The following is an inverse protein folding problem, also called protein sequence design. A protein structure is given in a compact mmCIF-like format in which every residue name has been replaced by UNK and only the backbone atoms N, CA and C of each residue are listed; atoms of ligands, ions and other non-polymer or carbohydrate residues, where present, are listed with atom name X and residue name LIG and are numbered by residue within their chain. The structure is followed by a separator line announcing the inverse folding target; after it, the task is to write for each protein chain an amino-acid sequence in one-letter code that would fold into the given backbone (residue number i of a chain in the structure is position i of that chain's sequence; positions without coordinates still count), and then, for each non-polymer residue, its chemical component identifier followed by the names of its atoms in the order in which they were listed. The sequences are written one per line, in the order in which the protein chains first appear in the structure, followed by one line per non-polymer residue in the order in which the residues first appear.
data_IF_039467174795
#
_entry.id   IF_039467174795
#
_cell.length_a   1.000
_cell.length_b   1.000
_cell.length_c   1.000
_cell.angle_alpha   90.00
_cell.angle_beta   90.00
_cell.angle_gamma   90.00
#
_symmetry.space_group_name_H-M   'P 1'
#
loop_
_entity.id
_entity.type
_entity.pdbx_description
1 polymer ?
#
# COMPACT_ATOMS: atom_id res chain seq x y z
N UNK A 1 -19.88 -2.09 2.83
CA UNK A 1 -21.06 -1.36 4.30
C UNK A 1 -21.62 -0.02 3.68
N UNK A 2 -20.68 0.85 3.62
CA UNK A 2 -21.46 1.89 3.69
C UNK A 2 -23.01 2.10 2.59
N UNK A 3 -22.75 1.84 1.88
CA UNK A 3 -23.58 1.39 0.65
C UNK A 3 -25.03 0.59 1.05
N UNK A 4 -24.68 -0.46 1.63
CA UNK A 4 -26.06 -1.17 2.82
C UNK A 4 -26.33 -0.13 3.87
N UNK A 5 -26.17 0.43 4.50
CA UNK A 5 -26.33 1.38 5.75
C UNK A 5 -27.26 2.84 5.35
N UNK A 6 -26.85 3.01 3.94
CA UNK A 6 -27.39 3.98 3.22
C UNK A 6 -28.55 3.76 2.13
N UNK A 7 -28.66 2.36 2.01
CA UNK A 7 -29.67 1.68 1.57
C UNK A 7 -31.06 1.95 1.47
N UNK A 8 -31.21 2.51 2.51
CA UNK A 8 -32.72 2.30 3.14
C UNK A 8 -33.35 1.15 3.44
N UNK A 9 -32.55 -0.37 3.01
CA UNK A 9 -32.87 -1.64 3.35
C UNK A 9 -32.80 -1.87 4.75
N UNK A 10 -32.02 -1.33 5.67
CA UNK A 10 -31.39 -2.05 7.20
C UNK A 10 -31.79 -0.37 7.84
N UNK A 11 -32.85 -0.72 8.89
CA UNK A 11 -32.60 0.46 9.74
C UNK A 11 -31.35 0.30 10.75
N UNK A 12 -31.28 1.45 10.83
CA UNK A 12 -29.92 2.02 11.84
C UNK A 12 -30.19 3.32 12.72
N UNK A 13 -29.94 2.53 13.86
CA UNK A 13 -30.01 3.32 15.50
C UNK A 13 -29.35 4.58 14.88
N UNK A 14 -29.83 5.84 14.92
CA UNK A 14 -29.41 7.07 15.04
C UNK A 14 -29.15 7.89 15.86
N UNK A 15 -27.99 9.00 16.52
CA UNK A 15 -28.16 9.11 17.72
C UNK A 15 -29.23 10.14 17.67
N UNK A 16 -29.32 11.04 19.04
CA UNK A 16 -30.45 11.36 19.52
C UNK A 16 -30.47 13.00 18.21
N UNK A 17 -29.45 13.73 18.03
CA UNK A 17 -29.14 15.06 17.05
C UNK A 17 -29.47 14.39 15.56
N UNK A 18 -29.66 12.85 15.18
CA UNK A 18 -29.65 12.61 13.60
C UNK A 18 -28.58 11.76 13.29
N UNK A 19 -27.38 12.25 13.68
CA UNK A 19 -26.30 11.54 13.09
C UNK A 19 -26.25 9.61 13.12
N UNK A 20 -25.69 9.59 11.90
CA UNK A 20 -25.32 7.98 11.98
C UNK A 20 -24.50 7.99 12.78
N UNK A 21 -23.94 6.81 14.24
CA UNK A 21 -22.79 6.33 14.43
C UNK A 21 -21.83 5.23 14.28
N UNK A 22 -20.87 5.06 14.03
CA UNK A 22 -19.79 4.73 13.28
C UNK A 22 -18.92 3.77 14.12
N UNK A 23 -18.66 3.21 14.80
CA UNK A 23 -17.70 2.17 15.88
C UNK A 23 -16.13 2.09 14.99
N UNK A 24 -15.80 3.80 14.49
CA UNK A 24 -14.44 3.64 14.05
C UNK A 24 -13.47 4.68 14.21
N UNK A 25 -12.33 4.42 14.11
CA UNK A 25 -11.50 5.74 14.25
C UNK A 25 -12.31 6.34 12.63
N UNK A 26 -12.28 7.62 13.28
CA UNK A 26 -12.33 9.00 12.32
C UNK A 26 -11.48 9.32 11.69
N UNK A 27 -10.18 9.51 11.67
CA UNK A 27 -8.93 9.89 11.45
C UNK A 27 -8.91 10.21 9.86
N UNK A 28 -8.81 9.33 9.31
CA UNK A 28 -8.83 8.75 7.88
C UNK A 28 -9.59 8.67 6.87
N UNK A 29 -11.43 8.78 7.84
CA UNK A 29 -12.32 8.59 7.35
C UNK A 29 -12.55 9.80 6.05
N UNK A 30 -11.85 11.01 6.28
CA UNK A 30 -11.96 12.00 5.38
C UNK A 30 -11.85 11.52 3.88
N UNK A 31 -10.31 10.86 3.86
CA UNK A 31 -10.20 10.33 1.93
C UNK A 31 -10.87 9.38 1.63
N UNK A 32 -11.69 8.73 2.63
CA UNK A 32 -12.96 7.90 2.36
C UNK A 32 -14.41 8.35 1.56
N UNK A 33 -14.80 9.92 2.46
CA UNK A 33 -15.68 10.57 1.91
C UNK A 33 -15.38 11.35 0.78
N UNK A 34 -14.16 11.68 0.61
CA UNK A 34 -13.53 12.40 -0.61
C UNK A 34 -13.70 11.55 -2.05
N UNK A 35 -13.14 10.46 -1.39
CA UNK A 35 -13.39 9.53 -2.29
C UNK A 35 -14.83 8.80 -3.11
N UNK A 36 -15.62 9.13 -1.95
CA UNK A 36 -17.56 8.84 -2.55
C UNK A 36 -17.69 9.91 -3.01
N UNK A 37 -17.09 11.26 -2.80
CA UNK A 37 -17.65 12.59 -3.81
C UNK A 37 -17.16 12.57 -5.19
N UNK A 38 -15.63 12.51 -5.44
CA UNK A 38 -15.26 12.83 -6.29
C UNK A 38 -14.40 11.25 -7.28
N UNK A 39 -14.92 10.78 -6.59
CA UNK A 39 -14.40 8.80 -7.65
C UNK A 39 -13.01 8.59 -7.67
N UNK A 40 -12.16 9.71 -6.87
CA UNK A 40 -10.46 9.68 -6.72
C UNK A 40 -10.30 9.88 -5.73
N UNK A 41 -8.98 8.86 -5.10
CA UNK A 41 -8.37 8.54 -4.03
C UNK A 41 -7.00 10.04 -4.41
N UNK A 42 -7.18 11.12 -3.66
CA UNK A 42 -6.30 11.99 -3.25
C UNK A 42 -5.58 11.82 -1.50
N UNK A 43 -3.85 11.91 -1.70
CA UNK A 43 -3.49 10.98 -0.67
C UNK A 43 -2.35 12.48 -1.01
N UNK A 44 -2.31 13.31 0.19
CA UNK A 44 -0.63 13.66 0.53
C UNK A 44 0.61 13.16 0.12
N UNK A 45 1.53 13.74 -0.38
CA UNK A 45 2.67 13.41 -0.56
C UNK A 45 3.39 12.88 0.45
N UNK A 46 4.50 11.95 0.67
CA UNK A 46 4.58 10.63 1.61
C UNK A 46 3.17 10.76 2.48
N UNK A 47 2.53 10.53 2.52
CA UNK A 47 1.28 9.78 3.02
C UNK A 47 2.13 8.67 3.75
N UNK A 48 2.28 8.60 5.37
CA UNK A 48 2.76 7.53 6.03
C UNK A 48 1.74 6.63 6.28
N UNK A 49 -0.14 7.05 6.57
CA UNK A 49 -1.10 6.23 6.96
C UNK A 49 -1.72 5.43 6.05
N UNK A 50 -0.69 4.94 4.77
CA UNK A 50 -1.46 3.86 3.69
C UNK A 50 -1.99 2.51 4.14
N UNK A 51 -1.31 2.15 5.60
CA UNK A 51 -1.82 0.69 5.95
C UNK A 51 -3.16 1.08 7.05
N UNK A 52 -3.38 2.25 7.59
CA UNK A 52 -4.31 2.65 8.45
C UNK A 52 -5.39 2.86 7.29
N UNK A 53 -5.35 3.21 5.80
CA UNK A 53 -6.33 3.76 5.24
C UNK A 53 -6.78 1.94 4.86
N UNK A 54 -5.98 1.60 4.60
CA UNK A 54 -6.12 0.18 3.66
C UNK A 54 -7.01 -1.03 4.80
N UNK A 55 -6.96 -0.81 6.62
CA UNK A 55 -7.92 -1.44 7.07
C UNK A 55 -9.47 -0.63 6.96
N UNK A 56 -9.30 0.59 7.06
CA UNK A 56 -10.66 1.30 6.79
C UNK A 56 -11.22 0.87 5.47
N UNK A 57 -10.79 0.53 4.75
CA UNK A 57 -11.03 0.59 3.33
C UNK A 57 -11.84 -0.65 3.51
N UNK A 58 -11.33 -1.85 3.71
CA UNK A 58 -11.92 -3.26 3.97
C UNK A 58 -13.00 -3.64 5.34
N UNK A 59 -12.92 -2.66 6.17
CA UNK A 59 -14.17 -2.24 6.63
C UNK A 59 -15.43 -1.57 5.93
N UNK A 60 -15.17 -0.82 5.21
CA UNK A 60 -16.09 0.21 4.81
C UNK A 60 -16.94 -0.29 3.22
N UNK A 61 -15.99 -1.67 3.26
CA UNK A 61 -15.68 -2.18 1.42
C UNK A 61 -15.84 -1.46 0.86
N UNK A 62 -15.08 -0.96 0.03
CA UNK A 62 -14.62 0.24 -0.85
C UNK A 62 -13.69 -0.50 -1.72
N UNK A 63 -13.80 -1.11 -3.00
CA UNK A 63 -12.64 -1.89 -3.47
C UNK A 63 -11.75 -1.13 -4.21
N UNK A 64 -12.45 -0.09 -4.89
CA UNK A 64 -11.66 0.73 -5.85
C UNK A 64 -10.75 1.53 -5.24
N UNK A 65 -10.76 1.79 -3.82
CA UNK A 65 -9.82 2.56 -2.82
C UNK A 65 -8.68 1.59 -2.80
N UNK A 66 -9.18 0.38 -2.73
CA UNK A 66 -7.78 -0.61 -2.37
C UNK A 66 -6.67 -0.93 -3.78
N UNK A 67 -7.57 -0.93 -4.80
CA UNK A 67 -7.36 -1.25 -5.92
C UNK A 67 -6.14 0.09 -6.58
N UNK A 68 -6.62 1.58 -5.93
CA UNK A 68 -5.66 2.61 -6.24
C UNK A 68 -4.76 2.72 -4.86
N UNK A 69 -5.21 2.02 -4.07
CA UNK A 69 -3.60 2.09 -3.21
C UNK A 69 -2.72 1.18 -3.20
N UNK A 70 -3.02 0.26 -4.08
CA UNK A 70 -1.72 -0.88 -4.21
C UNK A 70 -1.22 -0.27 -5.57
N UNK A 71 -2.10 0.61 -6.20
CA UNK A 71 -0.94 1.46 -7.44
C UNK A 71 -0.60 2.71 -6.89
N UNK A 72 -0.85 3.23 -5.86
CA UNK A 72 -0.02 4.02 -5.25
C UNK A 72 0.79 4.26 -4.30
N UNK A 73 1.17 3.19 -3.65
CA UNK A 73 2.19 2.09 -2.61
C UNK A 73 3.37 2.30 -3.75
N UNK A 74 4.81 2.66 -2.67
CA UNK A 74 5.96 2.84 -3.26
C UNK A 74 5.85 1.01 -4.13
N UNK A 75 6.15 1.56 -5.33
CA UNK A 75 6.18 0.82 -6.87
C UNK A 75 7.78 0.06 -6.53
N UNK A 76 8.66 -0.37 -5.25
CA UNK A 76 9.82 -0.96 -5.00
C UNK A 76 10.02 -2.41 -5.86
N UNK A 77 10.64 -2.19 -6.69
CA UNK A 77 10.27 -3.15 -7.65
C UNK A 77 9.05 -4.43 -8.37
N UNK A 78 8.51 -4.00 -9.07
CA UNK A 78 7.41 -4.34 -9.42
C UNK A 78 7.38 -5.81 -10.26
N UNK A 79 8.61 -5.98 -10.55
CA UNK A 79 9.73 -7.16 -11.13
C UNK A 79 10.11 -7.49 -10.65
N UNK A 80 11.07 -8.61 -10.62
CA UNK A 80 12.88 -9.34 -10.78
C UNK A 80 13.01 -8.11 -11.74
N UNK A 81 13.70 -7.26 -11.10
CA UNK A 81 14.74 -6.42 -12.11
C UNK A 81 16.43 -6.72 -11.85
N UNK A 82 16.96 -6.73 -13.04
CA UNK A 82 18.24 -6.88 -12.34
C UNK A 82 18.88 -5.09 -12.24
N UNK A 83 19.99 -5.12 -11.17
CA UNK A 83 20.23 -4.24 -10.60
C UNK A 83 21.63 -3.83 -11.49
N UNK A 84 21.02 -3.22 -13.00
CA UNK A 84 21.88 -2.49 -13.78
C UNK A 84 22.27 -1.11 -14.07
N UNK A 85 21.46 -0.32 -13.09
CA UNK A 85 21.42 1.03 -13.11
C UNK A 85 21.92 1.82 -11.61
N UNK A 86 22.70 2.66 -12.00
CA UNK A 86 23.56 3.45 -11.04
C UNK A 86 22.54 3.87 -10.31
N UNK A 87 21.08 4.03 -10.33
CA UNK A 87 19.58 4.75 -8.80
C UNK A 87 19.96 3.63 -8.02
N UNK A 88 19.45 2.13 -8.21
CA UNK A 88 19.35 0.82 -7.85
C UNK A 88 20.95 0.80 -6.44
N UNK A 89 21.91 1.02 -7.84
CA UNK A 89 23.27 0.73 -6.63
C UNK A 89 23.46 1.71 -5.43
N UNK A 90 23.03 2.96 -5.73
CA UNK A 90 22.65 4.05 -4.41
C UNK A 90 21.85 3.74 -3.88
N UNK A 91 20.74 3.09 -4.39
CA UNK A 91 19.87 2.40 -3.25
C UNK A 91 20.59 1.67 -1.82
N UNK A 92 21.03 0.54 -2.56
CA UNK A 92 21.72 -0.34 -1.95
C UNK A 92 22.81 -0.12 -1.45
N UNK A 93 23.73 0.91 -1.63
CA UNK A 93 24.58 1.68 -0.90
C UNK A 93 24.68 2.30 0.45
N UNK A 94 22.96 2.60 0.39
CA UNK A 94 22.54 3.19 1.47
C UNK A 94 22.03 2.68 2.46
N UNK A 95 21.76 1.01 1.98
CA UNK A 95 21.09 0.01 2.91
C UNK A 95 22.50 -1.03 3.63
N UNK A 96 23.39 -0.95 2.73
CA UNK A 96 24.35 -2.15 2.74
C UNK A 96 25.09 -1.07 4.08
N UNK A 97 26.05 -1.81 5.30
CA UNK A 97 26.94 -0.93 5.74
C UNK A 97 28.05 -0.29 4.85
N UNK A 98 28.38 0.44 5.37
CA UNK A 98 29.69 1.45 4.50
C UNK A 98 31.03 0.51 4.97
N UNK A 99 30.76 -0.37 3.69
CA UNK A 99 32.25 -1.15 3.48
C UNK A 99 33.06 -0.36 2.52
N UNK A 100 34.34 -0.45 2.37
CA UNK A 100 35.31 0.72 1.38
C UNK A 100 35.20 -0.25 0.25
N UNK A 101 34.15 -0.41 -0.29
CA UNK A 101 34.33 -0.51 -2.04
C UNK A 101 34.54 -1.62 -2.45
N UNK A 102 34.64 -3.12 -1.59
CA UNK A 102 34.95 -4.37 -2.41
C UNK A 102 34.14 -5.19 -2.37
N UNK A 103 32.66 -4.94 -3.19
CA UNK A 103 31.67 -5.65 -3.35
C UNK A 103 32.00 -6.91 -4.33
N UNK A 104 32.14 -8.18 -4.34
CA UNK A 104 32.80 -9.10 -5.24
C UNK A 104 31.11 -9.42 -5.52
N UNK A 105 30.95 -9.97 -6.67
CA UNK A 105 29.80 -10.96 -7.12
C UNK A 105 29.82 -12.26 -6.59
N UNK A 106 29.40 -12.78 -5.70
CA UNK A 106 29.22 -14.10 -5.25
C UNK A 106 28.59 -15.07 -6.16
N UNK A 107 27.19 -14.56 -6.93
CA UNK A 107 25.84 -15.30 -7.54
C UNK A 107 25.39 -14.95 -8.21
N UNK A 108 24.83 -15.04 -9.75
CA UNK A 108 24.21 -14.26 -10.87
C UNK A 108 22.70 -15.83 -10.97
N UNK A 109 21.33 -15.35 -10.96
CA UNK A 109 20.81 -16.35 -10.79
C UNK A 109 20.55 -16.72 -12.39
N UNK A 110 20.83 -15.48 -13.43
CA UNK A 110 20.63 -15.98 -14.99
C UNK A 110 22.09 -16.75 -15.31
N UNK A 111 23.09 -16.83 -14.59
CA UNK A 111 24.16 -17.63 -15.21
C UNK A 111 24.24 -19.61 -14.55
N UNK A 112 23.24 -19.89 -13.35
CA UNK A 112 23.92 -20.80 -12.94
C UNK A 112 21.70 -21.65 -12.60
N UNK A 113 21.15 -21.07 -13.27
CA UNK A 113 19.69 -20.97 -13.28
C UNK A 113 18.66 -20.48 -12.16
N UNK A 114 17.47 -20.59 -12.06
CA UNK A 114 16.18 -20.37 -11.17
C UNK A 114 16.35 -21.06 -10.39
N UNK A 115 17.15 -22.51 -10.19
CA UNK A 115 16.26 -23.40 -8.71
C UNK A 115 16.72 -22.85 -7.67
N UNK A 116 16.19 -22.56 -6.48
CA UNK A 116 16.27 -22.61 -5.17
C UNK A 116 17.55 -23.58 -4.78
N UNK A 117 17.81 -24.89 -5.36
CA UNK A 117 18.77 -25.41 -4.98
C UNK A 117 20.17 -24.87 -5.46
N UNK A 118 19.91 -24.20 -6.36
CA UNK A 118 21.61 -23.39 -6.96
C UNK A 118 22.13 -22.11 -6.13
N UNK A 119 20.54 -21.78 -5.27
CA UNK A 119 21.02 -20.18 -3.94
C UNK A 119 21.71 -21.09 -2.94
N UNK A 120 21.93 -22.31 -2.63
CA UNK A 120 22.16 -22.53 -1.15
C UNK A 120 23.20 -23.52 -1.08
N UNK A 121 24.77 -23.22 -0.85
CA UNK A 121 25.54 -24.55 -0.65
C UNK A 121 25.27 -25.11 0.59
#
# INVERSE_FOLDING_TARGET
MLAAMFSGRYEIERCKDGAFFINRDGTHFRFILNYLRNGELILPDGATFLKELEVETKFYPIQEILDDLVSKGPQNFKESVILTNEEHRSVLSGWLPQQDGKWQLLMRASEEGFQAKTFHP
#
